data_IF_317843351774
#
_entry.id   IF_317843351774
#
_cell.length_a   1.000
_cell.length_b   1.000
_cell.length_c   1.000
_cell.angle_alpha   90.00
_cell.angle_beta   90.00
_cell.angle_gamma   90.00
#
_symmetry.space_group_name_H-M   'P 1'
#
loop_
_entity.id
_entity.type
_entity.pdbx_description
1 polymer ?
#
# COMPACT_ATOMS: atom_id res chain seq x y z
N UNK A 1 6.02 44.07 21.41
CA UNK A 1 6.72 42.67 21.74
C UNK A 1 5.38 41.48 21.36
N UNK A 2 4.01 42.11 22.06
CA UNK A 2 2.71 41.41 21.91
C UNK A 2 2.57 40.61 20.50
N UNK A 3 3.25 42.10 19.49
CA UNK A 3 2.83 41.43 17.92
C UNK A 3 3.76 40.45 17.43
N UNK A 4 4.99 40.29 18.06
CA UNK A 4 5.87 39.36 17.63
C UNK A 4 5.13 37.80 18.37
N UNK A 5 4.89 38.14 19.56
CA UNK A 5 4.30 36.93 20.26
C UNK A 5 2.57 36.35 19.39
N UNK A 6 2.12 37.51 19.13
CA UNK A 6 0.74 36.50 18.58
C UNK A 6 1.06 36.00 16.94
N UNK A 7 2.16 36.80 16.19
CA UNK A 7 2.80 36.67 15.20
C UNK A 7 3.25 34.70 15.09
N UNK A 8 4.07 34.67 16.29
CA UNK A 8 4.89 33.23 16.30
C UNK A 8 3.85 32.62 16.64
N UNK A 9 2.77 32.58 18.20
CA UNK A 9 1.78 31.97 18.01
C UNK A 9 0.87 31.35 16.99
N UNK A 10 0.26 32.25 15.77
CA UNK A 10 -0.31 32.07 14.97
C UNK A 10 0.59 31.29 13.85
N UNK A 11 2.00 31.50 13.94
CA UNK A 11 2.63 30.45 12.92
C UNK A 11 2.61 28.92 13.32
N UNK A 12 2.56 28.92 14.44
CA UNK A 12 2.68 27.67 15.16
C UNK A 12 1.77 27.04 15.31
N UNK A 13 0.68 27.69 15.53
CA UNK A 13 -1.06 27.35 15.38
C UNK A 13 -1.20 27.09 14.00
N UNK A 14 -0.66 27.11 12.79
CA UNK A 14 -0.81 27.35 11.28
C UNK A 14 0.18 26.06 11.08
N UNK A 15 0.77 25.54 12.11
CA UNK A 15 1.53 24.13 11.62
C UNK A 15 0.98 23.31 11.82
N UNK A 16 1.16 22.15 10.55
CA UNK A 16 0.50 20.47 10.50
C UNK A 16 0.31 20.39 11.70
N UNK A 17 1.74 20.08 12.86
CA UNK A 17 2.24 19.30 13.92
C UNK A 17 1.26 20.14 15.18
N UNK A 18 0.72 21.37 14.90
CA UNK A 18 -0.02 21.82 16.31
C UNK A 18 -1.50 20.97 15.99
N UNK A 19 -2.20 20.58 15.04
CA UNK A 19 -3.28 20.11 14.91
C UNK A 19 -3.24 18.49 14.52
N UNK A 20 -2.33 17.74 14.94
CA UNK A 20 -2.53 16.14 14.07
C UNK A 20 -2.60 15.82 15.37
N UNK A 21 -3.28 14.77 15.12
CA UNK A 21 -4.08 13.32 16.27
C UNK A 21 -2.82 13.04 16.53
N UNK A 22 -2.98 11.96 18.08
CA UNK A 22 -2.08 10.63 18.13
C UNK A 22 -1.70 9.83 17.07
N UNK A 23 -3.28 9.58 16.21
CA UNK A 23 -3.17 8.43 15.19
C UNK A 23 -2.31 8.79 14.35
N UNK A 24 -1.93 10.22 13.90
CA UNK A 24 -1.03 10.94 12.90
C UNK A 24 -0.21 10.97 12.97
N UNK A 25 0.76 10.91 14.69
CA UNK A 25 1.41 10.74 15.33
C UNK A 25 1.99 9.47 15.19
N UNK A 26 1.17 8.13 15.36
CA UNK A 26 1.48 6.87 14.86
C UNK A 26 1.67 6.66 14.03
N UNK A 27 1.14 7.38 13.25
CA UNK A 27 1.23 6.31 11.61
C UNK A 27 2.90 7.22 11.21
N UNK A 28 2.84 8.56 11.47
CA UNK A 28 4.25 9.08 11.68
C UNK A 28 5.14 8.55 11.57
N UNK A 29 5.49 7.42 12.60
CA UNK A 29 6.47 7.05 13.23
C UNK A 29 6.47 5.25 12.11
N UNK A 30 5.58 4.92 12.28
CA UNK A 30 5.36 3.67 11.14
C UNK A 30 5.66 3.96 10.12
N UNK A 31 5.73 4.99 9.08
CA UNK A 31 5.72 5.58 8.01
C UNK A 31 7.90 6.08 7.71
N UNK A 32 8.05 6.41 9.47
CA UNK A 32 9.62 6.53 9.17
C UNK A 32 10.58 5.07 9.98
N UNK A 33 10.00 4.07 10.26
CA UNK A 33 10.19 2.88 10.50
C UNK A 33 10.27 1.95 9.20
N UNK A 34 9.29 2.50 8.17
CA UNK A 34 9.31 1.60 6.88
C UNK A 34 10.38 2.20 6.50
N UNK A 35 10.50 3.86 6.02
CA UNK A 35 11.58 4.25 5.43
C UNK A 35 13.40 3.74 5.81
N UNK A 36 12.92 3.85 7.26
CA UNK A 36 14.80 2.66 7.74
C UNK A 36 14.60 1.32 7.54
N UNK A 37 13.53 0.49 7.26
CA UNK A 37 13.33 -0.83 6.43
C UNK A 37 14.16 -0.43 5.15
N UNK A 38 13.33 0.26 4.29
CA UNK A 38 13.73 0.15 2.83
C UNK A 38 15.71 0.88 2.67
N UNK A 39 15.65 2.01 3.42
CA UNK A 39 16.83 2.73 3.10
C UNK A 39 17.95 1.38 3.52
N UNK A 40 17.66 1.37 5.22
CA UNK A 40 18.82 0.46 5.64
C UNK A 40 19.12 -0.68 5.77
N UNK A 41 18.04 -1.25 5.31
CA UNK A 41 17.57 -2.98 5.17
C UNK A 41 17.57 -3.09 4.01
N UNK A 42 17.76 -2.17 3.09
CA UNK A 42 17.20 -2.48 1.55
C UNK A 42 16.32 -3.42 1.01
N UNK A 43 15.12 -3.50 2.04
CA UNK A 43 13.88 -3.93 1.69
C UNK A 43 12.76 -3.25 0.82
N UNK A 44 12.57 -3.90 -0.70
CA UNK A 44 12.12 -3.58 -1.85
C UNK A 44 11.72 -2.14 -1.62
N UNK A 45 13.08 -1.20 -1.82
CA UNK A 45 13.20 0.62 -2.01
C UNK A 45 12.23 1.16 -3.02
N UNK A 46 11.93 0.50 -4.16
CA UNK A 46 10.95 0.50 -5.14
C UNK A 46 9.80 0.61 -4.45
N UNK A 47 9.58 0.40 -3.37
CA UNK A 47 8.12 0.06 -3.26
C UNK A 47 7.89 0.56 -2.06
N UNK A 48 8.72 0.19 -0.82
CA UNK A 48 8.19 0.90 0.54
C UNK A 48 8.51 2.38 0.99
N UNK A 49 9.51 2.80 -0.28
CA UNK A 49 9.97 4.20 -0.40
C UNK A 49 9.02 5.01 -0.47
N UNK A 50 8.37 5.15 -1.66
CA UNK A 50 6.72 5.52 -1.91
C UNK A 50 5.67 5.58 -1.02
N UNK A 51 5.57 4.43 -0.85
CA UNK A 51 4.08 3.57 0.44
C UNK A 51 4.62 5.06 1.99
N UNK A 52 5.94 4.70 2.53
CA UNK A 52 6.29 4.72 3.63
C UNK A 52 5.91 6.78 3.45
N UNK A 53 7.05 7.47 2.23
CA UNK A 53 6.59 8.77 2.40
C UNK A 53 5.29 9.58 1.88
N UNK A 54 4.39 8.74 1.10
CA UNK A 54 2.86 9.05 1.14
C UNK A 54 2.25 8.91 2.53
N UNK A 55 2.38 7.99 3.17
CA UNK A 55 1.74 7.84 4.68
C UNK A 55 2.24 8.96 5.61
N UNK A 56 3.58 9.33 5.60
CA UNK A 56 3.84 10.40 5.72
C UNK A 56 3.53 12.10 5.73
N UNK A 57 3.16 11.83 4.14
CA UNK A 57 2.97 13.04 3.97
C UNK A 57 1.08 13.64 4.33
N UNK A 58 0.76 12.10 4.13
CA UNK A 58 -0.73 12.51 4.28
C UNK A 58 -1.11 12.59 5.67
N UNK A 59 0.02 11.85 6.41
CA UNK A 59 -0.36 12.18 8.10
C UNK A 59 0.20 13.30 8.78
N UNK A 60 1.32 14.40 8.08
CA UNK A 60 1.74 15.72 8.10
C UNK A 60 0.30 16.56 7.90
N UNK A 61 0.11 16.43 6.89
CA UNK A 61 -1.01 17.36 5.74
C UNK A 61 -2.24 16.51 5.15
N UNK A 62 -3.04 15.81 6.11
CA UNK A 62 -4.10 15.16 5.76
C UNK A 62 -5.05 16.03 4.63
N UNK A 63 -4.92 17.87 4.35
CA UNK A 63 -6.30 17.86 3.56
C UNK A 63 -5.37 17.68 2.31
N UNK A 64 -4.46 17.24 1.88
CA UNK A 64 -3.77 17.01 0.68
C UNK A 64 -4.78 15.66 -0.54
N UNK A 65 -5.64 14.43 0.54
CA UNK A 65 -6.09 13.81 0.32
C UNK A 65 -7.85 14.24 0.39
N UNK A 66 -7.99 15.67 0.75
CA UNK A 66 -9.17 15.87 0.91
C UNK A 66 -10.00 16.02 -0.58
N UNK A 67 -11.77 16.00 -0.28
CA UNK A 67 -12.30 15.81 -1.03
C UNK A 67 -12.82 16.88 -1.64
N UNK A 68 -12.97 17.31 -2.51
CA UNK A 68 -13.33 18.93 -3.48
C UNK A 68 -14.83 19.60 -3.01
N UNK A 69 -15.83 18.49 -2.44
CA UNK A 69 -16.72 18.97 -1.70
C UNK A 69 -16.40 19.23 0.13
N UNK A 70 -15.48 18.78 0.81
CA UNK A 70 -14.84 19.43 2.13
C UNK A 70 -14.08 20.59 2.09
N UNK A 71 -13.70 20.86 1.04
CA UNK A 71 -12.87 22.41 1.11
C UNK A 71 -13.98 23.62 0.90
N UNK A 72 -13.31 24.28 1.31
CA UNK A 72 -13.70 25.98 0.82
C UNK A 72 -14.01 26.39 -0.69
N UNK A 73 -12.51 26.05 -1.31
CA UNK A 73 -12.58 26.36 -2.55
C UNK A 73 -12.92 25.72 -3.59
N UNK A 74 -14.04 24.68 -3.03
CA UNK A 74 -14.14 23.28 -3.92
C UNK A 74 -13.13 22.67 -5.04
N UNK A 75 -12.01 22.61 -4.44
CA UNK A 75 -10.65 21.49 -5.16
C UNK A 75 -10.27 20.95 -4.17
N UNK A 76 -10.16 19.79 -4.86
CA UNK A 76 -9.82 18.75 -3.75
C UNK A 76 -8.43 18.86 -3.67
N UNK A 77 -7.87 18.00 -2.72
CA UNK A 77 -6.57 18.04 -2.67
C UNK A 77 -5.67 17.19 -3.39
N UNK A 78 -4.50 17.16 -4.23
CA UNK A 78 -3.35 16.60 -4.88
C UNK A 78 -3.89 15.11 -5.08
N UNK A 79 -3.24 14.78 -3.80
CA UNK A 79 -3.06 13.34 -3.70
C UNK A 79 -4.71 12.50 -3.88
N UNK A 80 -6.17 13.16 -3.38
CA UNK A 80 -7.08 13.13 -3.82
C UNK A 80 -7.33 12.69 -5.26
N UNK A 81 -6.57 13.12 -6.37
CA UNK A 81 -7.18 13.40 -8.06
C UNK A 81 -6.08 11.99 -8.50
N UNK A 82 -5.48 11.85 -8.11
CA UNK A 82 -4.27 10.27 -8.02
C UNK A 82 -5.22 9.47 -7.27
N UNK A 83 -5.59 9.15 -6.25
CA UNK A 83 -6.48 8.48 -5.73
C UNK A 83 -8.21 8.05 -6.63
N UNK A 84 -8.60 8.47 -7.57
CA UNK A 84 -9.46 8.92 -8.06
C UNK A 84 -9.18 7.96 -9.69
N UNK A 85 -7.97 8.42 -10.07
CA UNK A 85 -7.33 7.46 -11.24
C UNK A 85 -7.16 6.05 -10.29
N UNK A 86 -7.16 5.94 -9.07
CA UNK A 86 -6.55 4.52 -8.69
C UNK A 86 -8.09 4.02 -8.71
N UNK A 87 -9.00 4.18 -8.01
CA UNK A 87 -10.63 4.29 -8.61
C UNK A 87 -10.95 3.46 -9.65
N UNK A 88 -10.96 4.50 -10.49
CA UNK A 88 -10.89 4.26 -12.02
C UNK A 88 -9.66 2.74 -12.24
N UNK A 89 -9.62 2.17 -11.68
CA UNK A 89 -8.36 1.05 -12.55
C UNK A 89 -7.39 1.40 -13.30
N UNK A 90 -7.36 2.87 -13.55
CA UNK A 90 -6.02 3.43 -14.46
C UNK A 90 -4.85 3.43 -14.25
N UNK A 91 -4.39 3.70 -13.40
CA UNK A 91 -3.45 3.18 -12.03
C UNK A 91 -2.85 2.01 -12.56
N UNK A 92 -3.36 1.42 -11.53
CA UNK A 92 -3.31 -0.44 -11.91
C UNK A 92 -3.16 -0.89 -12.97
N UNK A 93 -4.02 -0.76 -14.25
CA UNK A 93 -3.41 -0.74 -15.57
C UNK A 93 -2.16 -0.41 -15.88
N UNK A 94 -1.89 1.02 -15.57
CA UNK A 94 -0.86 1.12 -16.21
C UNK A 94 0.32 0.55 -15.17
N UNK A 95 0.44 0.36 -14.04
CA UNK A 95 1.42 -0.33 -13.15
C UNK A 95 1.62 -1.78 -13.67
N UNK A 96 0.66 -2.45 -14.13
CA UNK A 96 0.86 -3.56 -14.99
C UNK A 96 1.34 -4.04 -16.47
N UNK A 97 1.05 -3.00 -16.86
CA UNK A 97 2.00 -2.44 -18.40
C UNK A 97 3.52 -2.63 -18.09
N UNK A 98 3.90 -1.59 -17.29
CA UNK A 98 5.10 -1.19 -16.50
C UNK A 98 5.68 -2.36 -15.86
N UNK A 99 5.48 -3.09 -15.19
CA UNK A 99 5.70 -4.33 -14.67
C UNK A 99 5.87 -5.58 -14.95
N UNK A 100 4.76 -5.70 -16.29
CA UNK A 100 4.74 -6.52 -17.28
C UNK A 100 6.34 -6.17 -18.74
N UNK A 101 6.30 -4.93 -18.50
CA UNK A 101 7.31 -4.42 -19.48
C UNK A 101 8.72 -4.75 -19.06
N UNK A 102 8.88 -4.48 -17.64
CA UNK A 102 10.29 -4.80 -16.90
C UNK A 102 10.39 -6.14 -16.76
N UNK A 103 9.37 -7.27 -16.90
CA UNK A 103 9.81 -8.62 -16.00
C UNK A 103 10.91 -9.17 -17.59
N UNK A 104 11.80 -10.19 -16.99
CA UNK A 104 12.17 -11.14 -17.55
C UNK A 104 11.71 -12.23 -17.68
N UNK A 105 11.07 -12.70 -18.83
CA UNK A 105 10.68 -14.22 -18.97
C UNK A 105 11.91 -15.35 -19.05
N UNK A 106 13.07 -14.64 -19.38
CA UNK A 106 14.19 -15.76 -19.24
C UNK A 106 14.49 -17.12 -18.37
N UNK A 107 14.04 -17.09 -17.23
CA UNK A 107 14.35 -17.54 -15.97
C UNK A 107 13.15 -18.93 -16.78
N UNK A 108 11.93 -18.66 -16.37
CA UNK A 108 10.30 -19.36 -16.61
C UNK A 108 10.64 -19.91 -18.17
N UNK A 109 11.05 -19.96 -19.30
CA UNK A 109 11.54 -20.17 -20.31
C UNK A 109 12.18 -21.31 -20.41
N UNK A 110 13.72 -20.86 -19.79
CA UNK A 110 14.15 -21.72 -19.67
C UNK A 110 14.24 -22.65 -18.90
N UNK A 111 13.39 -22.57 -18.04
CA UNK A 111 12.72 -23.78 -16.37
C UNK A 111 11.38 -23.80 -16.63
N UNK A 112 10.64 -24.73 -17.33
CA UNK A 112 9.15 -24.53 -17.10
C UNK A 112 8.07 -25.21 -15.93
N UNK A 113 9.16 -26.18 -15.21
CA UNK A 113 8.57 -26.35 -14.39
C UNK A 113 8.36 -25.73 -13.07
N UNK A 114 8.75 -24.17 -13.07
CA UNK A 114 8.73 -23.33 -12.42
C UNK A 114 7.95 -22.59 -12.38
N UNK A 115 6.32 -22.74 -13.39
CA UNK A 115 5.25 -22.09 -13.89
C UNK A 115 4.38 -22.98 -12.27
N UNK A 116 4.99 -24.23 -12.34
CA UNK A 116 4.05 -24.69 -10.89
C UNK A 116 4.62 -24.00 -9.35
N UNK A 117 4.98 -23.43 -9.45
CA UNK A 117 5.79 -22.47 -8.08
C UNK A 117 4.33 -21.69 -7.87
N UNK A 118 3.90 -21.09 -9.25
CA UNK A 118 3.01 -20.08 -9.38
C UNK A 118 1.36 -20.78 -9.07
N UNK A 119 1.41 -22.33 -9.50
CA UNK A 119 0.30 -22.85 -9.02
C UNK A 119 -0.01 -23.22 -7.19
N UNK A 120 1.27 -23.39 -6.62
CA UNK A 120 1.55 -23.57 -5.57
C UNK A 120 1.20 -21.88 -4.58
N UNK A 121 1.47 -21.04 -4.96
CA UNK A 121 0.72 -19.68 -4.47
C UNK A 121 -0.19 -19.44 -4.63
N UNK A 122 -1.50 -20.36 -5.64
CA UNK A 122 -2.77 -19.69 -5.72
C UNK A 122 -3.56 -21.20 -4.69
N UNK A 123 -2.67 -21.86 -3.14
CA UNK A 123 -3.20 -22.21 -2.76
C UNK A 123 -3.46 -21.25 -1.65
N UNK A 124 -2.43 -20.55 -1.48
CA UNK A 124 -2.29 -19.55 -0.26
C UNK A 124 -3.85 -18.59 -0.46
N UNK A 125 -4.33 -18.08 -1.48
CA UNK A 125 -5.58 -17.19 -2.07
C UNK A 125 -6.53 -17.96 -1.83
N UNK A 126 -6.30 -19.53 -2.04
CA UNK A 126 -8.05 -19.81 -2.02
C UNK A 126 -8.04 -20.53 -0.15
N UNK A 127 -7.14 -20.70 0.43
CA UNK A 127 -7.02 -20.94 1.42
C UNK A 127 -7.17 -19.38 3.02
N UNK A 128 -6.62 -18.16 2.26
CA UNK A 128 -7.07 -17.31 2.60
C UNK A 128 -8.61 -16.66 2.36
N UNK A 129 -9.26 -16.95 0.72
CA UNK A 129 -10.83 -16.65 0.82
C UNK A 129 -11.25 -17.77 1.78
N UNK A 130 -11.17 -18.92 2.22
CA UNK A 130 -11.68 -19.35 2.64
C UNK A 130 -12.00 -19.21 4.21
N UNK A 131 -10.58 -19.14 5.09
CA UNK A 131 -10.66 -18.50 6.60
C UNK A 131 -11.33 -16.87 6.38
N UNK A 132 -11.41 -16.00 5.60
CA UNK A 132 -11.89 -14.80 5.56
C UNK A 132 -13.08 -14.84 5.22
N UNK A 133 -13.93 -15.83 4.67
CA UNK A 133 -15.27 -16.35 3.89
C UNK A 133 -15.95 -16.40 5.58
N UNK A 134 -15.35 -16.70 6.52
CA UNK A 134 -15.97 -17.17 7.82
C UNK A 134 -16.14 -15.65 8.87
N UNK A 135 -16.14 -14.70 8.20
CA UNK A 135 -15.60 -13.46 8.92
C UNK A 135 -16.49 -12.08 8.08
N UNK A 136 -16.34 -11.98 6.51
CA UNK A 136 -16.27 -11.15 6.05
C UNK A 136 -17.40 -11.94 4.57
N UNK A 137 -17.89 -10.70 4.07
CA UNK A 137 -18.80 -10.99 3.20
C UNK A 137 -18.03 -11.45 2.00
N UNK A 138 -18.60 -12.41 1.06
CA UNK A 138 -18.42 -13.46 -0.40
C UNK A 138 -17.11 -12.38 -1.18
N UNK A 139 -17.70 -10.63 -1.29
CA UNK A 139 -16.59 -9.79 -1.95
C UNK A 139 -15.88 -9.27 -1.81
N UNK A 140 -15.54 -9.39 -0.17
CA UNK A 140 -14.70 -8.93 0.72
C UNK A 140 -13.56 -9.74 0.73
N UNK A 141 -14.06 -10.94 1.29
CA UNK A 141 -13.49 -12.19 1.56
C UNK A 141 -12.15 -12.43 0.08
N UNK A 142 -13.20 -12.32 -1.26
CA UNK A 142 -12.39 -12.18 -2.37
C UNK A 142 -11.25 -11.47 -2.30
N UNK A 143 -11.73 -9.91 -2.18
CA UNK A 143 -10.47 -8.91 -2.19
C UNK A 143 -9.82 -9.51 -1.31
N UNK A 144 -9.50 -9.64 -0.28
CA UNK A 144 -8.93 -10.04 0.73
C UNK A 144 -7.88 -10.74 0.81
N UNK A 145 -8.54 -12.13 -0.12
CA UNK A 145 -7.81 -12.76 -0.60
C UNK A 145 -6.68 -12.94 -1.23
N UNK A 146 -7.15 -11.98 -2.42
CA UNK A 146 -6.08 -12.06 -3.11
C UNK A 146 -4.80 -11.22 -2.79
N UNK A 147 -4.83 -10.68 -1.80
CA UNK A 147 -3.30 -10.47 -1.13
C UNK A 147 -2.98 -10.93 -1.35
N UNK A 148 -2.63 -12.51 -0.82
CA UNK A 148 -2.31 -13.76 -1.26
C UNK A 148 -1.10 -13.94 -2.70
N UNK A 149 -1.74 -13.40 -3.55
CA UNK A 149 -0.78 -13.59 -4.97
C UNK A 149 0.43 -12.98 -4.63
N UNK A 150 0.44 -11.83 -3.43
CA UNK A 150 1.85 -10.76 -3.53
C UNK A 150 1.66 -10.05 -5.00
N UNK A 151 0.85 -9.80 -5.25
CA UNK A 151 0.73 -8.67 -6.55
C UNK A 151 -0.28 -7.21 -6.12
N UNK A 152 0.55 -6.26 -5.98
CA UNK A 152 -0.16 -4.71 -5.39
C UNK A 152 -1.58 -4.43 -6.65
N UNK A 153 -0.59 -4.25 -7.39
CA UNK A 153 -2.22 -3.95 -8.74
C UNK A 153 -3.28 -4.74 -8.74
N UNK A 154 -3.12 -6.14 -9.06
CA UNK A 154 -4.01 -7.14 -9.15
C UNK A 154 -5.01 -7.24 -8.45
N UNK A 155 -4.29 -7.14 -6.97
CA UNK A 155 -5.53 -6.75 -5.08
C UNK A 155 -6.75 -5.05 -5.41
N UNK A 156 -5.72 -4.64 -5.87
CA UNK A 156 -6.65 -3.27 -6.01
C UNK A 156 -8.20 -3.24 -7.27
N UNK A 157 -7.33 -3.83 -8.55
CA UNK A 157 -8.25 -4.08 -9.42
C UNK A 157 -9.06 -4.91 -8.70
N UNK A 158 -9.06 -6.19 -8.35
CA UNK A 158 -10.11 -6.78 -8.00
C UNK A 158 -11.04 -6.56 -6.74
N UNK A 159 -10.31 -6.23 -6.33
CA UNK A 159 -11.25 -5.34 -4.65
C UNK A 159 -11.85 -4.10 -5.00
N UNK A 160 -11.63 -3.04 -6.62
CA UNK A 160 -12.62 -2.30 -6.55
C UNK A 160 -13.60 -3.12 -7.70
N UNK A 161 -13.36 -3.88 -8.80
CA UNK A 161 -14.08 -4.62 -9.31
C UNK A 161 -15.44 -5.41 -8.71
N UNK A 162 -14.78 -5.87 -7.27
CA UNK A 162 -15.49 -6.75 -6.83
C UNK A 162 -16.23 -5.67 -5.43
N UNK A 163 -16.42 -4.19 -5.77
CA UNK A 163 -17.06 -3.23 -5.33
C UNK A 163 -16.63 -3.40 -3.24
N UNK A 164 -15.69 -4.03 -2.90
CA UNK A 164 -15.03 -3.95 -1.49
C UNK A 164 -14.77 -2.84 -0.91
N UNK A 165 -15.56 -2.64 0.44
CA UNK A 165 -15.65 -1.77 1.47
C UNK A 165 -14.23 -1.52 2.31
N UNK A 166 -13.51 -2.89 2.02
CA UNK A 166 -11.88 -2.28 2.30
C UNK A 166 -10.97 -1.54 1.20
N UNK A 167 -11.33 -1.44 0.05
CA UNK A 167 -10.38 -1.44 -1.09
C UNK A 167 -8.67 -0.60 -0.31
N UNK A 168 -8.85 0.51 0.46
CA UNK A 168 -7.94 1.22 1.05
C UNK A 168 -7.48 0.33 1.66
N UNK A 169 -7.81 -0.11 3.04
CA UNK A 169 -6.73 -1.24 3.79
C UNK A 169 -6.34 -2.60 2.95
N UNK A 170 -6.80 -2.90 2.09
CA UNK A 170 -6.60 -4.18 1.18
C UNK A 170 -5.31 -3.35 0.32
N UNK A 171 -5.38 -2.32 -0.04
CA UNK A 171 -3.87 -1.70 -0.90
C UNK A 171 -3.35 -1.44 0.16
N UNK A 172 -3.05 -0.83 1.20
CA UNK A 172 -2.18 -0.62 2.31
C UNK A 172 -1.50 -1.99 2.41
N UNK A 173 -2.64 -2.97 2.67
CA UNK A 173 -1.80 -4.39 3.17
C UNK A 173 -0.68 -5.20 1.65
N UNK A 174 -1.92 -5.03 0.44
CA UNK A 174 -0.50 -5.79 -0.39
C UNK A 174 0.23 -5.36 -0.76
N UNK A 175 0.52 -3.93 -0.70
CA UNK A 175 1.61 -3.23 -0.92
C UNK A 175 2.56 -3.33 0.72
N UNK A 176 2.33 -3.37 0.98
CA UNK A 176 3.10 -3.40 2.71
C UNK A 176 3.49 -4.87 2.83
N UNK A 177 2.36 -5.89 2.40
CA UNK A 177 2.66 -7.74 2.07
C UNK A 177 4.18 -7.29 1.14
N UNK A 178 3.77 -7.21 -0.21
CA UNK A 178 4.97 -6.99 -1.49
C UNK A 178 6.15 -6.78 -0.71
N UNK A 179 6.40 -5.74 0.23
CA UNK A 179 7.80 -4.78 0.27
C UNK A 179 8.52 -5.64 1.65
N UNK A 180 7.52 -6.21 2.31
CA UNK A 180 8.12 -7.73 3.44
C UNK A 180 8.43 -9.07 3.06
N UNK A 181 8.33 -8.99 1.41
CA UNK A 181 8.17 -10.87 1.13
C UNK A 181 9.88 -11.30 1.65
N UNK A 182 10.71 -10.24 1.37
CA UNK A 182 12.44 -10.21 1.07
C UNK A 182 12.59 -10.54 3.02
N UNK A 183 12.11 -10.51 3.76
CA UNK A 183 11.99 -10.68 5.24
C UNK A 183 11.62 -11.81 5.02
N UNK A 184 10.05 -12.38 5.10
CA UNK A 184 9.20 -13.40 5.27
C UNK A 184 10.07 -14.80 4.75
N UNK A 185 10.42 -14.53 3.69
CA UNK A 185 10.63 -16.00 2.57
C UNK A 185 12.23 -16.48 2.94
N UNK A 186 13.03 -15.69 3.40
CA UNK A 186 14.38 -16.38 3.91
C UNK A 186 14.07 -17.48 4.86
N UNK A 187 13.66 -17.10 5.98
CA UNK A 187 13.40 -18.05 6.97
C UNK A 187 12.96 -19.46 6.74
N UNK A 188 11.48 -18.69 5.73
CA UNK A 188 10.76 -20.37 5.70
C UNK A 188 11.38 -21.14 4.18
N UNK A 189 12.25 -20.58 3.58
CA UNK A 189 13.10 -21.54 2.66
C UNK A 189 14.19 -22.08 3.92
N UNK A 190 15.01 -21.54 4.75
CA UNK A 190 15.61 -22.08 5.45
C UNK A 190 15.05 -23.36 6.01
N UNK A 191 13.75 -22.92 6.81
CA UNK A 191 12.82 -24.17 7.88
C UNK A 191 12.67 -25.30 6.55
N UNK A 192 12.65 -25.28 5.21
CA UNK A 192 11.94 -26.12 4.75
C UNK A 192 13.14 -27.08 3.85
N UNK A 193 14.09 -26.12 3.29
CA UNK A 193 14.93 -26.83 2.78
C UNK A 193 16.22 -27.50 3.29
N UNK A 194 16.47 -28.58 2.95
CA UNK A 194 17.79 -29.27 3.29
C UNK A 194 18.92 -28.91 2.88
N UNK A 195 19.96 -28.65 3.83
CA UNK A 195 21.20 -28.66 2.72
C UNK A 195 21.51 -29.33 2.11
#
# INVERSE_FOLDING_TARGET
MDYVINTLENLVGQTAFANLTLGNYLMILVGCLFLYLAIKKEYEPLLLVPIAFGMILVNIYPDIMANPEDTSNGVGGLLHYFYILDEWSILPSLIFLGVGAMTDFGPLIANPMSFLLGAAAQFGIFFTFFVASFFFDVNDAASIAIIGAADGPTSIFVANELGSKYIGAIMVAAYSYMALVPIVQPPVIKAITSK
#
